data_IF_455986689293
#
_entry.id   IF_455986689293
#
_cell.length_a   1.000
_cell.length_b   1.000
_cell.length_c   1.000
_cell.angle_alpha   90.00
_cell.angle_beta   90.00
_cell.angle_gamma   90.00
#
_symmetry.space_group_name_H-M   'P 1'
#
loop_
_entity.id
_entity.type
_entity.pdbx_description
1 polymer ?
#
# COMPACT_ATOMS: atom_id res chain seq x y z
N UNK A 1 25.20 23.46 -2.32
CA UNK A 1 25.84 23.82 -1.01
C UNK A 1 24.76 23.39 0.51
N UNK A 2 25.09 22.22 1.29
CA UNK A 2 23.92 21.80 1.87
C UNK A 2 24.74 22.67 3.37
N UNK A 3 23.99 23.79 3.67
CA UNK A 3 24.59 24.72 4.93
C UNK A 3 24.17 23.87 6.43
N UNK A 4 25.13 22.60 7.00
CA UNK A 4 24.68 22.23 8.26
C UNK A 4 24.81 23.67 9.08
N UNK A 5 23.53 24.09 9.51
CA UNK A 5 23.43 24.93 10.54
C UNK A 5 23.42 24.02 11.82
N UNK A 6 24.26 23.71 12.47
CA UNK A 6 24.46 23.00 13.62
C UNK A 6 24.14 23.84 15.22
N UNK A 7 22.38 24.38 15.01
CA UNK A 7 22.15 25.03 15.68
C UNK A 7 22.44 24.28 17.50
N UNK A 8 23.25 23.87 17.67
CA UNK A 8 23.21 23.68 19.60
C UNK A 8 22.39 24.22 20.44
N UNK A 9 21.33 23.75 20.15
CA UNK A 9 20.21 23.87 20.99
C UNK A 9 20.77 23.44 22.69
N UNK A 10 21.07 24.63 23.45
CA UNK A 10 21.34 24.25 24.81
C UNK A 10 20.99 23.05 25.62
N UNK A 11 21.57 21.94 25.46
CA UNK A 11 21.41 20.71 26.26
C UNK A 11 20.11 21.08 26.97
N UNK A 12 19.21 20.43 26.91
CA UNK A 12 17.94 20.09 27.52
C UNK A 12 18.47 18.76 28.18
N UNK A 13 18.32 18.93 29.60
CA UNK A 13 18.13 17.86 30.74
C UNK A 13 17.73 17.62 31.43
N UNK A 14 16.40 16.85 31.31
CA UNK A 14 15.81 16.40 32.31
C UNK A 14 15.55 15.00 32.92
N UNK A 15 14.81 14.80 34.54
CA UNK A 15 14.78 13.44 34.96
C UNK A 15 13.52 12.89 34.58
N UNK A 16 13.59 12.27 33.86
CA UNK A 16 12.49 11.09 33.60
C UNK A 16 12.39 10.05 34.55
N UNK A 17 11.23 9.97 35.16
CA UNK A 17 10.77 8.29 35.82
C UNK A 17 10.05 7.17 35.14
N UNK A 18 10.31 6.16 34.97
CA UNK A 18 9.45 4.83 34.16
C UNK A 18 8.18 5.54 33.98
N UNK A 19 7.82 5.29 33.01
CA UNK A 19 6.33 5.56 32.56
C UNK A 19 5.92 7.07 32.35
N UNK A 20 6.90 7.93 32.74
CA UNK A 20 6.81 9.63 32.35
C UNK A 20 7.26 10.26 31.16
N UNK A 21 6.29 10.87 30.83
CA UNK A 21 6.40 11.96 29.81
C UNK A 21 6.86 13.30 29.76
N UNK A 22 8.15 13.25 29.21
CA UNK A 22 9.06 14.42 28.74
C UNK A 22 8.89 15.22 27.84
N UNK A 23 7.96 16.47 27.44
CA UNK A 23 7.69 17.11 26.33
C UNK A 23 8.56 18.35 26.20
N UNK A 24 9.21 18.22 24.70
CA UNK A 24 10.44 19.03 24.31
C UNK A 24 9.70 19.67 23.36
N UNK A 25 9.32 21.29 23.50
CA UNK A 25 9.57 22.14 22.44
C UNK A 25 10.52 22.62 22.08
N UNK A 26 11.00 22.34 20.54
CA UNK A 26 11.97 23.38 20.24
C UNK A 26 11.34 24.55 18.98
N UNK A 27 11.57 25.60 19.20
CA UNK A 27 11.08 26.64 18.19
C UNK A 27 12.27 26.90 17.38
N UNK A 28 11.94 26.79 15.66
CA UNK A 28 13.13 27.28 15.02
C UNK A 28 12.95 28.37 14.27
N UNK A 29 13.90 29.27 14.07
CA UNK A 29 13.18 30.39 13.10
C UNK A 29 14.44 30.25 11.53
N UNK A 30 13.63 30.55 10.43
CA UNK A 30 14.26 29.89 9.25
C UNK A 30 14.55 31.40 8.88
N UNK A 31 15.97 31.93 8.45
CA UNK A 31 16.54 33.23 8.01
C UNK A 31 16.84 32.80 7.04
N UNK A 32 16.69 33.88 5.97
CA UNK A 32 17.15 34.26 4.38
C UNK A 32 15.83 33.30 3.73
N UNK A 33 14.59 32.98 3.60
CA UNK A 33 13.81 32.60 3.18
C UNK A 33 13.75 33.23 1.59
N UNK A 34 13.97 31.94 0.78
CA UNK A 34 13.95 32.49 -0.75
C UNK A 34 12.96 32.28 -0.91
N UNK A 35 11.41 32.58 -1.74
CA UNK A 35 9.98 32.60 -1.81
C UNK A 35 9.90 31.16 -3.23
N UNK A 36 11.53 31.13 -3.69
CA UNK A 36 11.47 30.10 -4.59
C UNK A 36 11.33 28.37 -4.83
N UNK A 37 12.12 28.48 -3.31
CA UNK A 37 12.16 26.98 -2.19
C UNK A 37 10.78 26.64 -1.56
N UNK A 38 9.74 27.44 -1.58
CA UNK A 38 9.00 26.97 -0.50
C UNK A 38 8.37 25.83 -1.12
N UNK A 39 8.11 24.88 -0.47
CA UNK A 39 7.19 23.49 -0.05
C UNK A 39 8.07 22.63 -1.43
N UNK A 40 9.35 22.73 -1.31
CA UNK A 40 9.43 22.01 -2.79
C UNK A 40 10.55 20.47 -1.81
N UNK A 41 11.25 21.03 -0.97
CA UNK A 41 12.62 20.50 -0.35
C UNK A 41 11.88 20.49 1.16
N UNK A 42 11.62 19.48 2.11
CA UNK A 42 11.59 19.88 3.45
C UNK A 42 13.13 20.10 3.96
N UNK A 43 13.30 20.76 5.05
CA UNK A 43 14.04 20.88 6.03
C UNK A 43 13.82 19.71 6.80
N UNK A 44 15.16 18.95 7.48
CA UNK A 44 15.15 18.18 8.15
C UNK A 44 15.81 17.90 9.53
N UNK A 45 14.76 18.23 10.67
CA UNK A 45 15.03 17.83 12.14
C UNK A 45 15.11 16.64 12.58
N UNK A 46 16.60 16.63 13.21
CA UNK A 46 16.82 15.33 14.02
C UNK A 46 16.90 15.76 15.49
N UNK A 47 15.76 14.80 15.90
CA UNK A 47 16.08 15.06 17.75
C UNK A 47 16.82 13.74 18.26
N UNK A 48 17.61 13.88 19.33
CA UNK A 48 18.21 12.63 19.76
C UNK A 48 17.76 12.90 21.07
N UNK A 49 17.76 11.54 21.52
CA UNK A 49 17.69 11.62 23.48
C UNK A 49 18.90 11.12 23.80
N UNK A 50 19.32 10.88 24.69
CA UNK A 50 20.80 10.38 25.24
C UNK A 50 20.22 10.02 26.64
N UNK A 51 20.53 9.18 26.98
CA UNK A 51 20.32 8.71 28.63
C UNK A 51 21.60 7.72 29.10
N UNK A 52 21.98 7.77 30.21
CA UNK A 52 22.63 6.62 31.38
C UNK A 52 21.92 5.53 31.57
N UNK A 53 22.31 4.27 31.18
CA UNK A 53 21.80 3.24 31.97
C UNK A 53 22.65 3.00 33.22
N UNK A 54 21.98 1.94 33.75
CA UNK A 54 22.52 1.50 35.48
C UNK A 54 23.92 1.11 35.57
N UNK A 55 24.75 0.29 34.70
CA UNK A 55 25.82 0.18 34.21
C UNK A 55 26.94 1.45 33.83
N UNK A 56 26.20 2.49 33.69
CA UNK A 56 27.38 3.70 32.83
C UNK A 56 27.40 3.73 31.90
N UNK A 57 26.63 2.97 31.13
CA UNK A 57 27.19 3.20 29.54
C UNK A 57 25.73 3.90 28.94
N UNK A 58 26.42 4.76 27.63
CA UNK A 58 24.86 5.75 27.34
C UNK A 58 24.52 5.27 26.45
N UNK A 59 23.19 5.40 25.99
CA UNK A 59 22.19 4.78 25.09
C UNK A 59 21.66 5.83 24.54
N UNK A 60 21.16 6.21 22.94
CA UNK A 60 20.88 7.49 22.59
C UNK A 60 19.69 6.34 20.92
N UNK A 61 18.30 7.32 21.27
CA UNK A 61 17.99 7.03 20.44
C UNK A 61 17.42 8.10 19.98
N UNK A 62 17.56 8.08 18.18
CA UNK A 62 17.85 9.27 17.04
C UNK A 62 16.34 9.18 16.33
N UNK A 63 15.64 10.26 16.08
CA UNK A 63 14.47 10.62 15.07
C UNK A 63 14.22 11.63 14.47
N UNK A 64 13.96 11.53 13.00
CA UNK A 64 13.70 12.71 12.08
C UNK A 64 12.67 12.96 11.86
N UNK A 65 12.11 14.62 11.51
CA UNK A 65 11.15 14.56 11.34
C UNK A 65 11.39 15.76 9.84
N UNK A 66 10.42 15.79 9.08
CA UNK A 66 10.73 16.79 8.16
C UNK A 66 9.53 17.92 8.40
N UNK A 67 10.31 19.42 8.12
CA UNK A 67 9.59 20.47 8.04
C UNK A 67 9.55 21.06 7.08
N UNK A 68 8.59 21.28 6.45
CA UNK A 68 8.65 22.64 5.23
C UNK A 68 7.87 23.66 5.70
N UNK A 69 8.49 25.36 5.42
CA UNK A 69 8.53 26.60 5.88
C UNK A 69 7.52 26.94 5.08
N UNK A 70 6.25 26.75 5.17
CA UNK A 70 5.31 27.42 4.70
C UNK A 70 4.32 28.36 5.26
N UNK A 71 3.66 29.33 4.12
CA UNK A 71 2.66 30.20 4.67
C UNK A 71 1.12 29.19 5.08
N UNK A 72 1.00 28.71 6.67
CA UNK A 72 -0.18 28.36 6.70
C UNK A 72 -0.80 26.89 5.49
N UNK A 73 -0.64 25.88 5.53
CA UNK A 73 -0.98 24.60 4.35
C UNK A 73 -2.11 24.79 5.11
N UNK A 74 -3.26 24.96 4.97
CA UNK A 74 -4.88 24.26 4.86
C UNK A 74 -5.01 23.19 4.18
N UNK A 75 -4.98 21.58 4.66
CA UNK A 75 -4.97 20.71 4.18
C UNK A 75 -6.22 19.90 4.90
N UNK A 76 -7.42 19.80 3.97
CA UNK A 76 -8.34 18.95 4.24
C UNK A 76 -8.50 17.57 3.62
N UNK A 77 -7.28 17.27 3.03
CA UNK A 77 -7.69 15.95 2.29
C UNK A 77 -6.67 15.01 2.98
N UNK A 78 -7.54 13.69 3.22
CA UNK A 78 -6.99 12.50 4.03
C UNK A 78 -5.95 11.88 3.35
N UNK A 79 -4.97 11.09 4.05
CA UNK A 79 -4.07 10.08 3.23
C UNK A 79 -4.94 9.11 2.88
N UNK A 80 -4.05 8.91 1.79
CA UNK A 80 -4.40 7.93 0.62
C UNK A 80 -3.99 6.07 1.19
N UNK A 81 -5.03 5.58 1.29
CA UNK A 81 -4.58 4.23 1.92
C UNK A 81 -4.80 3.28 0.43
N UNK A 82 -4.38 2.48 0.04
CA UNK A 82 -4.20 1.35 -0.88
C UNK A 82 -3.18 -0.08 -0.19
N UNK A 83 -4.25 -1.15 -0.46
CA UNK A 83 -3.77 -2.56 0.01
C UNK A 83 -3.92 -3.94 -1.49
N UNK A 84 -2.97 -4.72 -0.95
CA UNK A 84 -3.11 -6.07 -1.99
C UNK A 84 -3.17 -7.18 -0.74
N UNK A 85 -3.50 -8.40 -1.00
CA UNK A 85 -4.00 -9.63 -0.62
C UNK A 85 -2.78 -9.98 -1.28
N UNK A 86 -2.12 -10.89 -0.25
CA UNK A 86 -0.86 -12.05 -0.02
C UNK A 86 -1.54 -13.20 0.56
N UNK A 87 -2.50 -14.17 -0.40
CA UNK A 87 -3.21 -15.38 0.38
C UNK A 87 -3.83 -15.24 0.36
N UNK A 88 -5.17 -16.05 1.14
CA UNK A 88 -6.80 -16.19 1.40
C UNK A 88 -6.91 -16.89 2.36
N UNK A 89 -7.96 -17.06 3.26
CA UNK A 89 -8.89 -17.64 4.23
C UNK A 89 -9.89 -18.60 4.00
N UNK A 90 -9.98 -18.91 2.15
CA UNK A 90 -11.08 -20.07 1.84
C UNK A 90 -10.94 -21.34 2.35
N UNK A 91 -11.59 -21.53 2.79
CA UNK A 91 -12.06 -23.18 3.59
C UNK A 91 -11.41 -23.17 4.70
N UNK A 92 -10.55 -22.18 5.29
CA UNK A 92 -10.43 -21.94 6.79
C UNK A 92 -10.85 -20.53 7.90
N UNK A 93 -12.00 -21.08 8.08
CA UNK A 93 -12.50 -19.86 8.30
C UNK A 93 -13.43 -20.38 9.41
N UNK A 94 -12.96 -21.99 9.68
CA UNK A 94 -14.01 -22.26 11.16
C UNK A 94 -13.14 -22.36 12.14
N UNK A 95 -13.48 -22.53 13.12
CA UNK A 95 -12.72 -22.48 14.70
C UNK A 95 -11.83 -23.74 14.48
N UNK A 96 -11.63 -25.04 14.33
CA UNK A 96 -11.41 -26.07 14.54
C UNK A 96 -9.90 -25.69 13.19
N UNK A 97 -10.11 -25.05 11.91
CA UNK A 97 -8.89 -24.82 10.82
C UNK A 97 -8.66 -23.52 10.71
N UNK A 98 -9.43 -22.07 11.46
CA UNK A 98 -8.44 -20.99 10.93
C UNK A 98 -7.09 -21.07 11.35
N UNK A 99 -6.48 -21.83 12.25
CA UNK A 99 -5.06 -21.60 12.41
C UNK A 99 -4.17 -22.44 11.34
N UNK A 100 -4.64 -23.35 10.19
CA UNK A 100 -3.92 -23.65 9.76
C UNK A 100 -3.45 -22.94 7.97
N UNK A 101 -4.28 -21.60 8.09
CA UNK A 101 -4.41 -20.61 7.48
C UNK A 101 -3.65 -19.18 7.57
N UNK A 102 -2.81 -18.85 7.02
CA UNK A 102 -2.98 -17.26 7.74
C UNK A 102 -2.71 -16.46 6.12
N UNK A 103 -3.50 -15.06 6.45
CA UNK A 103 -3.07 -14.18 5.29
C UNK A 103 -2.40 -13.04 5.49
N UNK A 104 -1.36 -12.36 4.57
CA UNK A 104 -1.10 -10.86 4.50
C UNK A 104 -1.87 -9.82 3.70
N UNK A 105 -1.46 -8.40 4.12
CA UNK A 105 -1.97 -7.57 3.42
C UNK A 105 -1.04 -6.70 3.10
N UNK A 106 -0.63 -6.64 2.11
CA UNK A 106 0.66 -5.69 1.96
C UNK A 106 -0.09 -3.91 1.82
N UNK A 107 0.10 -3.21 2.52
CA UNK A 107 -0.54 -2.14 2.87
C UNK A 107 0.75 -0.42 2.58
N UNK A 108 0.01 0.25 1.39
CA UNK A 108 0.55 1.38 1.43
C UNK A 108 -0.12 3.02 1.35
N UNK A 109 0.60 3.54 2.17
CA UNK A 109 -0.24 5.26 2.47
C UNK A 109 0.58 5.96 2.01
N UNK A 110 -0.21 6.93 1.48
CA UNK A 110 0.70 8.06 1.14
C UNK A 110 -0.10 9.67 0.97
N UNK A 111 0.38 11.02 2.23
CA UNK A 111 0.09 12.14 2.26
C UNK A 111 0.61 13.03 1.32
N UNK A 112 0.37 13.30 -0.26
CA UNK A 112 1.44 14.10 -0.89
C UNK A 112 1.62 15.82 -0.86
N UNK A 113 0.48 15.98 0.28
CA UNK A 113 0.04 17.44 0.35
C UNK A 113 0.75 18.12 2.12
N UNK A 114 0.44 17.36 2.88
CA UNK A 114 1.08 17.86 4.28
C UNK A 114 1.74 16.75 4.59
N UNK A 115 1.81 15.61 4.40
CA UNK A 115 2.98 14.63 4.64
C UNK A 115 2.72 13.74 5.99
N UNK A 116 3.01 12.46 6.52
CA UNK A 116 2.39 11.81 6.72
C UNK A 116 3.07 11.86 8.45
N UNK A 117 2.07 11.83 9.00
CA UNK A 117 2.30 11.88 10.67
C UNK A 117 2.46 10.66 11.49
N UNK A 118 1.66 9.41 11.09
CA UNK A 118 1.41 7.86 11.92
C UNK A 118 0.97 7.42 10.71
N UNK A 119 1.25 6.16 10.95
CA UNK A 119 0.69 4.47 9.90
C UNK A 119 0.67 3.77 11.09
N UNK A 120 -0.13 2.86 11.36
CA UNK A 120 -0.32 2.13 12.37
C UNK A 120 -1.91 1.31 12.13
N UNK A 121 -1.74 0.14 12.96
CA UNK A 121 -3.16 -0.98 12.19
C UNK A 121 -3.42 -1.09 13.56
N UNK A 122 -5.08 -1.83 13.77
CA UNK A 122 -5.42 -1.94 15.23
C UNK A 122 -6.11 -3.64 14.76
N UNK A 123 -6.00 -4.41 15.16
CA UNK A 123 -4.59 -5.18 16.08
C UNK A 123 -3.37 -4.33 16.03
N UNK A 124 -2.33 -4.18 16.61
CA UNK A 124 -0.73 -3.82 16.85
C UNK A 124 -0.28 -4.82 15.87
N UNK A 125 0.16 -4.87 14.87
CA UNK A 125 1.28 -5.76 13.98
C UNK A 125 1.41 -5.35 13.04
N UNK A 126 0.78 -4.13 12.61
CA UNK A 126 1.51 -3.46 11.12
C UNK A 126 3.33 -3.91 11.43
N UNK A 127 4.30 -4.27 10.10
CA UNK A 127 5.28 -3.97 10.24
C UNK A 127 5.60 -3.29 8.60
N UNK A 128 6.74 -1.82 9.27
CA UNK A 128 6.96 -0.74 8.02
C UNK A 128 7.83 -1.64 7.05
N UNK A 129 8.30 -1.65 6.04
CA UNK A 129 9.41 -1.81 4.62
C UNK A 129 10.13 -1.35 5.32
N UNK A 130 10.21 0.02 5.79
CA UNK A 130 11.41 0.59 5.64
C UNK A 130 10.77 1.75 6.78
N UNK A 131 11.56 2.14 7.97
CA UNK A 131 11.06 3.15 8.97
C UNK A 131 10.89 4.41 8.09
N UNK A 132 9.78 5.49 7.95
CA UNK A 132 9.33 6.43 7.70
C UNK A 132 10.19 7.84 8.64
N UNK A 133 10.04 8.87 7.97
CA UNK A 133 10.60 10.24 8.41
C UNK A 133 9.02 10.76 8.72
N UNK A 134 8.31 11.45 9.68
CA UNK A 134 7.48 11.83 10.23
C UNK A 134 7.11 13.30 9.22
N UNK A 135 6.39 13.48 8.35
CA UNK A 135 6.38 14.41 7.46
C UNK A 135 6.44 14.14 6.14
N UNK A 136 6.72 12.79 6.11
CA UNK A 136 7.22 12.53 4.58
C UNK A 136 5.82 12.53 3.56
N UNK A 137 6.20 13.42 2.82
CA UNK A 137 5.19 13.31 1.34
C UNK A 137 5.46 11.93 0.24
N UNK A 138 6.59 11.04 0.34
CA UNK A 138 6.14 9.60 -0.24
C UNK A 138 5.34 8.76 0.04
N UNK A 139 5.36 7.96 -0.59
CA UNK A 139 4.74 6.95 -0.01
C UNK A 139 5.37 5.79 0.81
N UNK A 140 4.58 5.60 1.83
CA UNK A 140 5.02 4.49 2.82
C UNK A 140 4.46 3.24 2.93
N UNK A 141 5.39 1.96 2.63
CA UNK A 141 4.51 0.65 2.65
C UNK A 141 4.79 -0.25 4.02
N UNK A 142 4.05 -1.04 4.55
CA UNK A 142 4.54 -2.18 5.13
C UNK A 142 3.44 -2.88 5.04
N UNK A 143 3.49 -4.19 5.79
CA UNK A 143 2.21 -5.41 5.69
C UNK A 143 1.54 -5.85 7.24
N UNK A 144 0.62 -6.52 7.05
CA UNK A 144 0.21 -6.95 8.02
C UNK A 144 -0.27 -8.23 8.21
N UNK A 145 -0.08 -8.85 8.25
CA UNK A 145 -0.18 -10.74 8.87
C UNK A 145 -0.76 -11.36 9.88
N UNK A 146 -1.79 -11.93 9.76
CA UNK A 146 -2.96 -12.27 10.76
C UNK A 146 -3.02 -13.92 10.65
N UNK A 147 -3.83 -15.03 11.04
CA UNK A 147 -3.97 -16.61 10.97
C UNK A 147 -5.39 -15.73 10.32
N UNK A 148 -6.19 -16.77 9.90
CA UNK A 148 -7.64 -16.59 9.62
C UNK A 148 -8.14 -16.85 10.82
N UNK A 149 -7.97 -16.91 12.06
CA UNK A 149 -8.82 -16.80 13.18
C UNK A 149 -8.92 -14.62 13.18
N UNK A 150 -8.52 -14.23 12.36
CA UNK A 150 -8.95 -12.96 12.91
C UNK A 150 -8.62 -12.58 11.14
N UNK A 151 -9.69 -11.81 11.19
CA UNK A 151 -9.98 -12.27 9.09
C UNK A 151 -9.92 -10.73 9.30
N UNK A 152 -9.73 -9.33 10.16
CA UNK A 152 -10.03 -7.78 9.82
C UNK A 152 -8.92 -7.14 10.28
N UNK A 153 -8.28 -6.48 9.93
CA UNK A 153 -7.66 -5.37 10.49
C UNK A 153 -8.22 -4.10 9.92
N UNK A 154 -7.86 -2.34 10.79
CA UNK A 154 -8.11 -1.62 10.65
C UNK A 154 -7.07 -1.12 10.61
N UNK A 155 -6.46 -0.12 9.10
CA UNK A 155 -5.15 0.47 9.17
C UNK A 155 -6.12 2.43 9.57
N UNK A 156 -4.59 2.27 10.00
CA UNK A 156 -5.10 4.12 10.80
C UNK A 156 -3.57 4.82 10.06
N UNK A 157 -4.00 5.67 9.74
CA UNK A 157 -3.45 6.84 9.15
C UNK A 157 -3.73 7.92 9.53
N UNK A 158 -2.88 9.00 9.63
CA UNK A 158 -3.07 10.40 10.34
C UNK A 158 -1.53 11.25 9.22
N UNK A 159 -2.34 12.26 8.83
CA UNK A 159 -1.21 13.34 8.23
C UNK A 159 -0.70 14.34 9.77
N UNK A 160 0.07 15.05 9.19
CA UNK A 160 0.79 16.19 9.99
C UNK A 160 -0.20 17.32 10.26
N UNK A 161 -1.66 17.47 9.82
CA UNK A 161 -2.18 18.79 10.13
C UNK A 161 -3.45 17.89 10.71
N UNK A 162 -3.32 16.76 11.25
CA UNK A 162 -4.53 15.91 12.00
C UNK A 162 -5.81 15.28 11.46
N UNK A 163 -5.78 15.55 9.54
CA UNK A 163 -6.60 13.93 9.28
C UNK A 163 -6.28 13.14 9.38
N UNK A 164 -7.25 12.48 9.42
CA UNK A 164 -7.43 10.66 10.06
C UNK A 164 -8.18 10.14 9.29
N UNK A 165 -7.44 9.11 8.71
CA UNK A 165 -8.73 7.83 7.98
C UNK A 165 -8.10 6.41 8.86
N UNK A 166 -9.41 6.31 8.62
CA UNK A 166 -9.53 4.36 8.96
C UNK A 166 -9.73 3.67 7.95
N UNK A 167 -8.97 2.39 7.63
CA UNK A 167 -9.55 1.69 6.68
C UNK A 167 -9.51 0.27 7.04
N UNK A 168 -10.63 -0.35 7.03
CA UNK A 168 -10.77 -1.59 7.33
C UNK A 168 -10.62 -2.53 6.27
N UNK A 169 -9.22 -3.73 6.60
CA UNK A 169 -9.22 -4.30 5.96
C UNK A 169 -9.75 -5.94 5.82
N UNK A 170 -10.57 -6.85 5.42
CA UNK A 170 -11.40 -7.63 5.69
C UNK A 170 -11.03 -9.00 4.69
N UNK A 171 -10.44 -9.65 4.73
CA UNK A 171 -9.40 -10.83 3.56
C UNK A 171 -11.32 -12.14 3.36
N UNK A 172 -12.14 -12.08 4.12
CA UNK A 172 -13.37 -12.66 3.76
C UNK A 172 -14.08 -12.00 2.37
N UNK A 173 -14.05 -10.60 2.13
CA UNK A 173 -14.56 -9.76 1.38
C UNK A 173 -13.20 -9.56 0.22
N UNK A 174 -12.60 -10.40 -0.27
CA UNK A 174 -11.47 -10.30 -0.74
C UNK A 174 -11.92 -10.51 -2.71
N UNK A 175 -11.78 -8.92 -3.29
CA UNK A 175 -12.19 -8.71 -4.33
C UNK A 175 -11.01 -9.28 -5.49
N UNK A 176 -11.11 -9.81 -6.30
CA UNK A 176 -10.51 -10.30 -7.68
C UNK A 176 -9.41 -9.17 -7.57
N UNK A 177 -8.53 -9.23 -7.80
CA UNK A 177 -7.35 -8.64 -8.76
C UNK A 177 -7.47 -7.86 -9.81
N UNK A 178 -7.06 -7.00 -10.32
CA UNK A 178 -7.00 -6.62 -11.65
C UNK A 178 -6.61 -7.09 -12.53
N UNK A 179 -5.45 -8.22 -12.05
CA UNK A 179 -4.63 -9.35 -12.78
C UNK A 179 -5.91 -10.59 -13.12
N UNK A 180 -6.39 -10.81 -11.88
CA UNK A 180 -7.20 -11.96 -11.62
C UNK A 180 -8.77 -11.45 -12.95
N UNK A 181 -8.71 -10.41 -12.53
CA UNK A 181 -10.20 -9.72 -13.58
C UNK A 181 -9.62 -9.96 -15.21
N UNK A 182 -8.10 -9.23 -15.64
CA UNK A 182 -8.03 -9.23 -17.04
C UNK A 182 -7.76 -11.00 -17.24
N UNK A 183 -7.37 -12.22 -16.63
CA UNK A 183 -7.19 -13.07 -16.87
C UNK A 183 -8.83 -13.75 -17.25
N UNK A 184 -9.53 -13.64 -16.78
CA UNK A 184 -10.96 -14.07 -16.69
C UNK A 184 -11.30 -13.55 -17.99
N UNK A 185 -11.11 -11.97 -18.28
CA UNK A 185 -11.69 -11.65 -19.21
C UNK A 185 -11.04 -11.80 -20.77
N UNK A 186 -9.59 -12.05 -20.73
CA UNK A 186 -8.74 -12.39 -21.88
C UNK A 186 -9.33 -13.97 -21.85
N UNK A 187 -9.14 -14.83 -21.04
CA UNK A 187 -9.63 -16.54 -21.45
C UNK A 187 -10.91 -16.21 -21.97
N UNK A 188 -12.12 -15.99 -21.66
CA UNK A 188 -13.66 -15.67 -22.04
C UNK A 188 -13.53 -15.25 -23.75
N UNK A 189 -12.59 -14.27 -23.80
CA UNK A 189 -12.69 -13.96 -25.31
C UNK A 189 -12.18 -15.18 -26.09
N UNK A 190 -11.02 -15.52 -25.72
CA UNK A 190 -9.76 -16.08 -26.37
C UNK A 190 -11.54 -18.08 -26.56
N UNK A 191 -12.08 -17.95 -25.74
CA UNK A 191 -12.82 -19.52 -25.81
C UNK A 191 -14.21 -19.27 -26.75
N UNK A 192 -14.53 -18.03 -26.44
CA UNK A 192 -15.53 -17.36 -27.66
C UNK A 192 -14.93 -17.47 -29.63
N UNK A 193 -13.86 -16.98 -29.38
CA UNK A 193 -13.12 -17.53 -30.52
C UNK A 193 -12.92 -18.38 -31.14
N UNK A 194 -12.31 -19.32 -30.00
CA UNK A 194 -12.14 -20.43 -30.66
C UNK A 194 -13.28 -21.44 -31.10
N UNK A 195 -14.58 -21.11 -30.46
CA UNK A 195 -15.58 -21.92 -30.73
C UNK A 195 -15.94 -21.45 -31.96
N UNK A 196 -16.05 -19.99 -32.24
CA UNK A 196 -16.54 -19.67 -33.67
C UNK A 196 -15.53 -20.11 -34.60
N UNK A 197 -14.37 -20.37 -34.58
CA UNK A 197 -13.92 -20.77 -35.64
C UNK A 197 -13.76 -22.86 -36.07
N UNK A 198 -14.19 -23.36 -34.48
CA UNK A 198 -14.56 -24.51 -34.44
C UNK A 198 -16.20 -24.45 -35.68
N UNK A 199 -16.56 -24.04 -35.33
CA UNK A 199 -18.23 -23.63 -36.00
C UNK A 199 -17.96 -23.59 -37.12
N UNK A 200 -16.97 -22.58 -38.09
CA UNK A 200 -16.52 -22.01 -39.32
C UNK A 200 -16.12 -23.62 -39.86
N UNK A 201 -14.96 -24.61 -38.86
CA UNK A 201 -13.90 -25.34 -39.42
C UNK A 201 -15.48 -26.89 -39.75
N UNK A 202 -16.42 -26.81 -38.72
CA UNK A 202 -17.46 -27.87 -39.39
C UNK A 202 -17.75 -27.61 -40.61
N UNK A 203 -19.14 -26.02 -40.63
CA UNK A 203 -19.13 -25.59 -41.76
C UNK A 203 -18.66 -25.92 -42.74
N UNK A 204 -17.22 -25.05 -43.04
CA UNK A 204 -16.32 -25.67 -44.11
C UNK A 204 -15.96 -26.80 -44.26
N UNK A 205 -15.76 -28.29 -43.35
CA UNK A 205 -15.84 -29.62 -43.95
C UNK A 205 -17.28 -29.96 -44.46
N UNK A 206 -18.38 -29.91 -43.74
CA UNK A 206 -19.47 -30.13 -44.20
C UNK A 206 -19.85 -29.23 -45.73
N UNK A 207 -19.66 -28.33 -46.07
CA UNK A 207 -19.30 -27.83 -47.13
C UNK A 207 -18.32 -28.31 -48.47
N UNK A 208 -17.49 -28.90 -47.99
CA UNK A 208 -16.58 -29.34 -48.53
C UNK A 208 -16.75 -30.71 -49.18
N UNK A 209 -17.68 -31.71 -48.21
CA UNK A 209 -18.29 -32.70 -48.51
C UNK A 209 -19.39 -33.17 -49.42
N UNK A 210 -20.45 -31.91 -49.15
CA UNK A 210 -21.03 -31.90 -50.26
C UNK A 210 -21.20 -32.14 -51.88
N UNK A 211 -19.38 -31.14 -51.75
CA UNK A 211 -19.33 -31.22 -53.50
C UNK A 211 -18.54 -32.47 -54.22
N UNK A 212 -18.39 -33.50 -53.14
CA UNK A 212 -17.74 -34.76 -53.56
C UNK A 212 -18.73 -35.83 -53.94
N UNK A 213 -20.10 -35.27 -53.82
CA UNK A 213 -21.04 -36.41 -54.20
C UNK A 213 -22.31 -35.87 -55.39
N UNK A 214 -21.50 -36.37 -56.76
CA UNK A 214 -22.43 -36.51 -57.60
C UNK A 214 -21.54 -36.75 -58.59
N UNK A 215 -22.13 -38.63 -58.57
CA UNK A 215 -21.79 -39.23 -59.45
C UNK A 215 -23.39 -40.34 -59.44
N UNK A 216 -24.18 -39.53 -60.41
CA UNK A 216 -25.12 -40.30 -61.27
C UNK A 216 -24.52 -40.18 -62.68
N UNK A 217 -24.28 -40.79 -63.78
CA UNK A 217 -24.17 -40.36 -65.22
C UNK A 217 -25.86 -40.48 -65.79
N UNK A 218 -25.66 -39.10 -66.54
CA UNK A 218 -27.01 -38.76 -66.93
C UNK A 218 -26.73 -40.08 -68.57
N UNK A 219 -28.06 -40.88 -68.70
CA UNK A 219 -28.19 -41.71 -69.76
C UNK A 219 -28.70 -41.25 -70.60
N UNK A 220 -28.77 -40.03 -71.35
CA UNK A 220 -29.23 -39.52 -72.49
C UNK A 220 -29.46 -40.75 -73.32
N UNK A 221 -30.37 -41.64 -73.38
CA UNK A 221 -30.85 -42.51 -74.71
C UNK A 221 -31.25 -41.44 -76.04
N UNK A 222 -30.85 -41.26 -76.67
CA UNK A 222 -31.16 -40.61 -78.52
C UNK A 222 -31.77 -41.25 -79.07
N UNK A 223 -33.37 -41.43 -79.36
CA UNK A 223 -33.79 -41.71 -80.12
C UNK A 223 -34.67 -40.22 -81.51
#
# INVERSE_FOLDING_TARGET
MMQYLNAVCTLFRAFVTPGSTVLVKVEMFAENIQTSRYGTNPDTVTLTAEWRTPSGNLESVTKQVFFYIQSQQYDATYPYIWYDYAGDCSGSLTPQNCHAKSWRANISVQDATSGLLSFRSDPVGLILSKEFIVGARDQVTGYYGASCCHTKVDIIATDVLGNSITKTIDVEKKWLNTGEISAIVLGSILLLLLIVLIVIGIVACVRRNKRTLNIYPDHRIAD
#
